data_IF_424640393506
#
_entry.id   IF_424640393506
#
_cell.length_a   1.000
_cell.length_b   1.000
_cell.length_c   1.000
_cell.angle_alpha   90.00
_cell.angle_beta   90.00
_cell.angle_gamma   90.00
#
_symmetry.space_group_name_H-M   'P 1'
#
loop_
_entity.id
_entity.type
_entity.pdbx_description
1 polymer ?
#
# COMPACT_ATOMS: atom_id res chain seq x y z
N UNK A 1 17.02 1.89 27.44
CA UNK A 1 15.71 1.33 27.53
C UNK A 1 15.32 2.06 26.28
N UNK A 2 14.60 0.56 25.33
CA UNK A 2 14.16 0.84 24.08
C UNK A 2 12.66 1.53 24.30
N UNK A 3 12.14 2.84 23.91
CA UNK A 3 10.84 3.06 24.32
C UNK A 3 9.79 2.17 23.44
N UNK A 4 8.75 1.94 24.55
CA UNK A 4 7.83 1.18 23.46
C UNK A 4 7.22 1.40 22.44
N UNK A 5 6.94 2.50 21.32
CA UNK A 5 7.13 3.58 20.44
C UNK A 5 8.10 2.71 19.19
N UNK A 6 9.29 2.71 19.76
CA UNK A 6 10.16 2.19 18.81
C UNK A 6 10.49 0.66 18.72
N UNK A 7 9.86 -0.14 19.60
CA UNK A 7 9.40 -1.62 19.43
C UNK A 7 8.41 -1.55 18.27
N UNK A 8 7.41 -1.08 18.78
CA UNK A 8 5.92 -1.02 18.37
C UNK A 8 6.47 -0.53 16.49
N UNK A 9 7.24 0.31 16.19
CA UNK A 9 7.37 0.98 15.06
C UNK A 9 8.12 -0.75 14.59
N UNK A 10 9.23 -1.06 14.79
CA UNK A 10 10.07 -2.01 14.60
C UNK A 10 8.95 -3.23 13.91
N UNK A 11 7.88 -3.28 14.78
CA UNK A 11 7.65 -4.76 14.70
C UNK A 11 6.06 -4.09 13.33
N UNK A 12 5.82 -2.97 12.95
CA UNK A 12 4.97 -2.67 12.44
C UNK A 12 5.59 -2.30 10.68
N UNK A 13 6.95 -2.06 10.73
CA UNK A 13 7.89 -2.01 9.63
C UNK A 13 7.99 -3.41 8.89
N UNK A 14 8.00 -4.22 9.64
CA UNK A 14 8.48 -5.57 9.42
C UNK A 14 6.84 -6.21 8.73
N UNK A 15 6.08 -6.29 9.81
CA UNK A 15 4.77 -6.39 9.27
C UNK A 15 4.14 -5.62 7.74
N UNK A 16 4.53 -4.29 7.29
CA UNK A 16 4.35 -4.03 6.30
C UNK A 16 4.66 -4.86 5.14
N UNK A 17 6.06 -4.98 5.71
CA UNK A 17 7.34 -5.77 4.38
C UNK A 17 6.59 -7.11 4.17
N UNK A 18 5.96 -7.94 5.11
CA UNK A 18 5.44 -9.13 4.95
C UNK A 18 4.16 -9.33 4.00
N UNK A 19 3.15 -7.88 4.26
CA UNK A 19 2.01 -7.19 4.04
C UNK A 19 1.91 -6.89 2.16
N UNK A 20 3.20 -6.59 2.02
CA UNK A 20 4.15 -5.91 0.49
C UNK A 20 4.28 -6.98 -0.25
N UNK A 21 4.84 -8.15 0.57
CA UNK A 21 5.04 -9.12 -0.16
C UNK A 21 4.19 -10.17 -1.06
N UNK A 22 2.90 -10.25 0.14
CA UNK A 22 1.78 -10.91 0.00
C UNK A 22 0.94 -10.19 -1.40
N UNK A 23 0.57 -8.73 -1.39
CA UNK A 23 0.48 -7.99 -2.39
C UNK A 23 1.11 -8.39 -3.61
N UNK A 24 2.41 -8.54 -3.57
CA UNK A 24 3.30 -8.50 -4.77
C UNK A 24 3.06 -10.10 -5.69
N UNK A 25 3.06 -11.02 -4.67
CA UNK A 25 2.42 -12.38 -5.06
C UNK A 25 0.99 -12.74 -5.67
N UNK A 26 0.00 -11.62 -4.74
CA UNK A 26 -1.54 -11.68 -5.65
C UNK A 26 -1.63 -11.47 -7.25
N UNK A 27 -0.68 -9.63 -7.48
CA UNK A 27 -1.10 -9.62 -8.50
C UNK A 27 -0.52 -10.46 -9.29
N UNK A 28 0.85 -11.26 -9.35
CA UNK A 28 1.81 -11.90 -9.93
C UNK A 28 0.75 -12.87 -10.56
N UNK A 29 -0.04 -13.64 -9.56
CA UNK A 29 -0.86 -14.93 -9.68
C UNK A 29 -2.00 -14.27 -10.36
N UNK A 30 -2.79 -12.99 -10.18
CA UNK A 30 -3.65 -12.28 -11.51
C UNK A 30 -3.38 -12.09 -12.17
N UNK A 31 -2.16 -11.25 -12.29
CA UNK A 31 -2.15 -11.15 -14.06
C UNK A 31 -1.66 -12.20 -14.69
N UNK A 32 -1.13 -13.64 -14.09
CA UNK A 32 -0.73 -14.59 -14.75
C UNK A 32 -2.11 -15.37 -15.37
N UNK A 33 -3.10 -15.47 -14.32
CA UNK A 33 -4.49 -15.86 -14.48
C UNK A 33 -4.79 -15.21 -15.67
N UNK A 34 -5.19 -14.18 -15.69
CA UNK A 34 -5.49 -13.34 -16.73
C UNK A 34 -5.00 -13.38 -18.43
N UNK A 35 -3.48 -13.87 -18.24
CA UNK A 35 -2.47 -14.48 -19.66
C UNK A 35 -3.05 -15.83 -19.54
N UNK A 36 -2.89 -16.49 -19.46
CA UNK A 36 -3.51 -18.09 -19.27
C UNK A 36 -4.96 -17.76 -19.81
N UNK A 37 -5.61 -16.86 -19.77
CA UNK A 37 -7.50 -16.79 -20.54
C UNK A 37 -7.21 -17.07 -21.30
N UNK A 38 -8.02 -17.81 -22.30
CA UNK A 38 -8.57 -17.90 -24.01
C UNK A 38 -9.18 -16.26 -24.80
N UNK A 39 -9.49 -15.79 -23.86
CA UNK A 39 -10.21 -14.88 -24.62
C UNK A 39 -10.03 -13.81 -23.16
N UNK A 40 -10.17 -12.33 -23.54
CA UNK A 40 -10.37 -11.72 -22.80
C UNK A 40 -11.30 -10.66 -22.91
N UNK A 41 -11.89 -9.93 -21.99
CA UNK A 41 -12.97 -9.08 -21.91
C UNK A 41 -12.41 -7.65 -21.72
N UNK A 42 -13.20 -6.47 -21.69
CA UNK A 42 -13.05 -5.19 -21.62
C UNK A 42 -12.80 -5.39 -20.03
N UNK A 43 -13.30 -6.12 -19.02
CA UNK A 43 -13.54 -6.08 -17.37
C UNK A 43 -11.90 -6.55 -17.27
N UNK A 44 -11.55 -7.75 -17.95
CA UNK A 44 -10.23 -8.34 -17.50
C UNK A 44 -9.07 -7.37 -17.75
N UNK A 45 -9.25 -6.27 -18.95
CA UNK A 45 -8.02 -5.31 -18.81
C UNK A 45 -8.15 -4.14 -17.55
N UNK A 46 -9.39 -3.77 -17.13
CA UNK A 46 -9.80 -3.19 -16.78
C UNK A 46 -9.29 -3.43 -15.03
N UNK A 47 -9.43 -4.75 -14.66
CA UNK A 47 -9.22 -5.26 -13.49
C UNK A 47 -7.69 -5.60 -13.52
N UNK A 48 -6.52 -5.30 -14.94
CA UNK A 48 -5.17 -5.38 -14.93
C UNK A 48 -4.74 -4.31 -14.41
N UNK A 49 -5.39 -3.40 -14.71
CA UNK A 49 -5.20 -1.94 -14.46
C UNK A 49 -5.60 -1.83 -13.26
N UNK A 50 -6.53 -1.67 -12.60
CA UNK A 50 -6.92 -1.56 -11.51
C UNK A 50 -6.17 -2.60 -10.21
N UNK A 51 -5.70 -3.33 -10.43
CA UNK A 51 -4.88 -3.63 -9.87
C UNK A 51 -3.22 -3.28 -9.75
N UNK A 52 -2.91 -3.38 -10.94
CA UNK A 52 -1.37 -2.78 -11.49
C UNK A 52 -1.58 -1.43 -10.79
N UNK A 53 -2.12 -0.32 -10.39
CA UNK A 53 -2.66 0.92 -9.31
C UNK A 53 -2.26 0.68 -8.18
N UNK A 54 -2.92 -0.38 -8.00
CA UNK A 54 -2.92 -0.71 -6.45
C UNK A 54 -1.35 -1.11 -5.88
N UNK A 55 -0.91 -1.80 -6.20
CA UNK A 55 0.49 -2.25 -6.32
C UNK A 55 1.62 -1.28 -6.56
N UNK A 56 0.91 0.02 -7.19
CA UNK A 56 1.78 0.71 -7.23
C UNK A 56 1.51 2.12 -6.29
N UNK A 57 0.62 2.02 -5.48
CA UNK A 57 0.05 2.79 -4.46
C UNK A 57 1.03 2.20 -3.12
N UNK A 58 0.80 0.96 -2.79
CA UNK A 58 1.44 -0.05 -2.19
C UNK A 58 2.57 0.09 -2.04
N UNK A 59 3.65 -0.12 -3.20
CA UNK A 59 5.06 0.18 -3.27
C UNK A 59 5.68 1.59 -3.14
N UNK A 60 4.54 2.93 -3.34
CA UNK A 60 5.43 4.05 -2.66
C UNK A 60 4.70 4.00 -1.27
N UNK A 61 3.86 4.04 -0.64
CA UNK A 61 3.43 3.50 1.33
C UNK A 61 4.95 2.45 1.42
N UNK A 62 5.68 1.42 0.97
CA UNK A 62 6.47 0.52 1.67
C UNK A 62 7.34 1.38 1.10
N UNK A 63 8.11 2.16 0.08
CA UNK A 63 9.13 2.42 -0.47
C UNK A 63 9.51 3.74 0.68
N UNK A 64 8.20 4.79 1.12
CA UNK A 64 8.69 5.78 1.42
C UNK A 64 8.74 5.77 3.22
N UNK A 65 8.25 4.25 3.70
CA UNK A 65 8.21 4.33 4.85
C UNK A 65 9.29 3.47 4.95
N UNK A 66 10.64 2.84 4.25
CA UNK A 66 11.99 2.24 4.31
C UNK A 66 12.36 2.85 4.23
N UNK A 67 12.08 4.04 3.39
CA UNK A 67 13.10 5.44 3.32
C UNK A 67 13.33 6.39 4.51
N UNK A 68 12.14 6.27 5.07
CA UNK A 68 11.98 7.06 6.41
C UNK A 68 12.80 6.17 7.65
N UNK A 69 12.45 5.04 7.55
CA UNK A 69 13.28 4.14 8.57
C UNK A 69 14.69 4.53 8.44
N UNK A 70 15.28 4.30 7.39
CA UNK A 70 16.52 4.31 7.02
C UNK A 70 17.41 5.46 7.99
N UNK A 71 16.49 6.83 7.59
CA UNK A 71 16.99 8.39 7.58
C UNK A 71 16.58 8.46 8.97
N UNK A 72 15.34 7.71 10.09
CA UNK A 72 15.45 7.41 11.73
C UNK A 72 16.90 6.90 12.23
N UNK A 73 16.76 5.47 11.81
CA UNK A 73 17.84 4.65 12.49
C UNK A 73 19.00 4.36 12.09
N UNK A 74 19.66 4.93 10.90
CA UNK A 74 20.51 4.61 10.52
C UNK A 74 21.47 6.15 10.51
N UNK A 75 20.87 6.87 9.59
CA UNK A 75 21.03 8.07 9.33
C UNK A 75 21.13 9.36 10.41
N UNK A 76 20.18 9.36 11.07
CA UNK A 76 19.88 10.37 12.33
C UNK A 76 19.88 9.69 13.54
N UNK A 77 21.20 8.34 13.73
CA UNK A 77 20.39 7.64 14.68
C UNK A 77 20.86 8.27 16.28
N UNK A 78 21.27 9.65 16.05
CA UNK A 78 22.12 10.47 17.08
C UNK A 78 21.69 11.88 17.40
N UNK A 79 20.54 11.75 16.37
CA UNK A 79 19.76 13.04 16.58
C UNK A 79 19.04 13.60 18.10
N UNK A 80 19.28 14.72 17.72
CA UNK A 80 19.55 15.58 19.23
C UNK A 80 17.49 15.44 19.66
N UNK A 81 17.13 14.95 20.96
CA UNK A 81 16.09 13.99 21.54
C UNK A 81 15.35 13.19 20.57
N UNK A 82 16.60 12.58 20.47
CA UNK A 82 16.10 10.93 20.21
C UNK A 82 14.68 11.03 18.71
N UNK A 83 14.99 9.89 18.74
CA UNK A 83 14.26 8.70 17.35
C UNK A 83 12.84 9.60 17.30
N UNK A 84 11.70 10.00 18.50
CA UNK A 84 10.53 10.37 18.76
C UNK A 84 10.65 11.87 18.60
N UNK A 85 11.26 12.56 18.73
CA UNK A 85 11.43 14.19 18.79
C UNK A 85 12.04 13.95 16.66
N UNK A 86 13.03 13.35 16.21
CA UNK A 86 13.18 13.09 15.00
C UNK A 86 11.61 12.82 13.93
N UNK A 87 10.79 11.95 14.37
CA UNK A 87 9.39 11.55 14.02
C UNK A 87 8.56 12.51 14.43
N UNK A 88 8.03 13.78 15.24
CA UNK A 88 7.55 14.71 15.61
C UNK A 88 7.61 15.68 14.32
N UNK A 89 9.07 16.06 14.25
CA UNK A 89 9.49 17.40 13.45
C UNK A 89 9.49 16.40 11.95
N UNK A 90 9.68 16.02 11.47
CA UNK A 90 9.44 14.73 10.14
C UNK A 90 8.33 14.14 9.54
N UNK A 91 7.26 13.93 10.66
CA UNK A 91 6.11 13.21 10.27
C UNK A 91 5.03 14.03 9.36
N UNK A 92 5.30 15.12 9.02
CA UNK A 92 4.09 16.23 8.06
C UNK A 92 4.83 16.73 6.64
N UNK A 93 6.05 16.04 6.39
CA UNK A 93 7.08 15.47 5.19
C UNK A 93 6.00 14.57 4.35
N UNK A 94 6.51 15.84 3.01
CA UNK A 94 5.55 15.03 1.86
C UNK A 94 5.41 13.56 1.31
N UNK A 95 6.75 13.28 1.13
CA UNK A 95 6.90 11.77 1.37
C UNK A 95 6.07 10.97 2.41
N UNK A 96 5.64 11.32 3.76
CA UNK A 96 5.19 10.51 4.53
C UNK A 96 3.67 10.75 4.32
N UNK A 97 3.60 12.04 3.96
CA UNK A 97 1.70 12.32 3.77
C UNK A 97 1.27 11.44 2.66
N UNK A 98 2.25 11.47 1.84
CA UNK A 98 2.19 10.15 0.48
C UNK A 98 2.20 9.16 0.93
N UNK A 99 3.01 8.27 1.61
CA UNK A 99 2.93 6.96 2.13
C UNK A 99 1.65 6.90 2.96
N UNK A 100 0.74 7.77 3.76
CA UNK A 100 -0.39 7.64 4.52
C UNK A 100 -1.35 7.87 3.20
N UNK A 101 -1.25 9.09 2.45
CA UNK A 101 -2.76 8.75 1.31
C UNK A 101 -2.40 7.66 0.46
N UNK A 102 -1.49 7.15 -0.01
CA UNK A 102 -1.43 5.64 -0.97
C UNK A 102 -2.44 4.65 -0.44
N UNK A 103 -2.48 3.82 0.90
CA UNK A 103 -3.76 2.70 1.55
C UNK A 103 -5.21 3.68 1.34
N UNK A 104 -5.22 4.83 2.18
CA UNK A 104 -6.49 4.94 2.12
C UNK A 104 -7.12 5.74 0.37
N UNK A 105 -6.35 5.79 -0.57
CA UNK A 105 -6.46 5.95 -2.43
C UNK A 105 -6.74 4.62 -2.49
N UNK A 106 -5.90 3.57 -2.07
CA UNK A 106 -6.22 2.47 -2.47
C UNK A 106 -8.06 1.40 -1.84
N UNK A 107 -8.17 1.99 -0.80
CA UNK A 107 -9.32 1.63 0.05
C UNK A 107 -10.41 1.87 -0.83
N UNK A 108 -10.24 3.66 -0.71
CA UNK A 108 -11.37 4.12 -2.05
C UNK A 108 -11.70 3.87 -3.17
N UNK A 109 -10.63 3.14 -3.58
CA UNK A 109 -10.61 2.43 -5.14
C UNK A 109 -11.20 1.28 -4.99
N UNK A 110 -10.99 0.52 -4.00
CA UNK A 110 -11.54 -0.79 -3.49
C UNK A 110 -13.10 -1.05 -3.60
N UNK A 111 -13.66 0.05 -2.68
CA UNK A 111 -15.13 0.83 -2.41
C UNK A 111 -15.77 1.22 -3.84
N UNK A 112 -14.42 1.74 -4.44
CA UNK A 112 -15.84 2.25 -6.11
C UNK A 112 -15.90 1.06 -6.40
N UNK A 113 -15.01 0.21 -6.83
CA UNK A 113 -15.25 -1.21 -7.71
C UNK A 113 -16.63 -1.76 -6.54
N UNK A 114 -17.07 -2.09 -5.79
CA UNK A 114 -18.15 -2.71 -5.33
C UNK A 114 -19.09 -2.01 -5.36
N UNK A 115 -19.26 -0.84 -5.27
CA UNK A 115 -20.18 -0.10 -5.68
C UNK A 115 -20.62 0.10 -6.75
N UNK A 116 -19.66 0.15 -8.13
CA UNK A 116 -19.57 -0.08 -9.00
C UNK A 116 -20.29 -1.61 -9.67
N UNK A 117 -19.79 -2.53 -9.33
CA UNK A 117 -20.63 -4.16 -9.20
C UNK A 117 -22.02 -3.91 -9.10
N UNK A 118 -22.10 -3.59 -7.52
CA UNK A 118 -24.03 -3.53 -7.23
C UNK A 118 -24.32 -2.58 -8.39
N UNK A 119 -24.01 -1.38 -8.84
CA UNK A 119 -24.74 -0.68 -9.83
C UNK A 119 -25.21 -1.16 -10.84
N UNK A 120 -24.11 -2.26 -11.70
CA UNK A 120 -24.14 -3.15 -12.58
C UNK A 120 -24.98 -4.17 -12.53
N UNK A 121 -24.80 -4.89 -11.33
CA UNK A 121 -25.77 -5.45 -11.08
C UNK A 121 -27.28 -5.58 -11.04
N UNK A 122 -27.50 -4.50 -10.30
CA UNK A 122 -29.17 -3.73 -10.62
C UNK A 122 -29.44 -3.51 -12.16
N UNK A 123 -28.92 -3.20 -12.87
CA UNK A 123 -29.36 -2.72 -13.85
C UNK A 123 -29.52 -3.66 -14.97
N UNK A 124 -28.84 -5.02 -14.51
CA UNK A 124 -29.11 -6.61 -15.39
C UNK A 124 -29.49 -7.69 -13.81
N UNK A 125 -30.46 -7.33 -13.40
CA UNK A 125 -31.14 -8.64 -12.94
C UNK A 125 -31.41 -10.20 -13.56
N UNK A 126 -29.96 -10.44 -14.62
CA UNK A 126 -30.07 -11.81 -14.56
C UNK A 126 -29.01 -12.81 -13.81
N UNK A 127 -29.70 -12.74 -12.19
CA UNK A 127 -30.52 -14.22 -11.94
C UNK A 127 -31.00 -13.44 -11.14
#
# INVERSE_FOLDING_TARGET
>A
MSSPFQNANYVGINLTAILYGVELVVYGITVHALWTKPTRGRADIFFVFFSTTLLILMTISYSTNAAFGEEMWIVNAKYPGGMDAYLDAHVNVWYQTLSSASPTTANLLGDALMVRRMVLNERNPII
#
